data_IF_431627609731
#
_entry.id   IF_431627609731
#
_cell.length_a   1.000
_cell.length_b   1.000
_cell.length_c   1.000
_cell.angle_alpha   90.00
_cell.angle_beta   90.00
_cell.angle_gamma   90.00
#
_symmetry.space_group_name_H-M   'P 1'
#
loop_
_entity.id
_entity.type
_entity.pdbx_description
1 polymer ?
#
# COMPACT_ATOMS: atom_id res chain seq x y z
N UNK A 1 -40.79 35.20 28.94
CA UNK A 1 -39.68 36.00 28.02
C UNK A 1 -38.58 35.61 28.41
N UNK A 2 -37.56 34.98 27.54
CA UNK A 2 -36.10 35.14 27.40
C UNK A 2 -35.57 34.75 26.30
N UNK A 3 -34.77 35.17 25.52
CA UNK A 3 -34.62 35.20 24.54
C UNK A 3 -33.63 34.28 23.57
N UNK A 4 -33.31 34.21 22.81
CA UNK A 4 -32.60 32.93 21.85
C UNK A 4 -31.16 33.00 22.80
N UNK A 5 -30.49 31.45 22.23
CA UNK A 5 -29.20 31.52 21.87
C UNK A 5 -29.81 30.29 20.77
N UNK A 6 -29.48 30.49 19.70
CA UNK A 6 -29.08 29.37 18.93
C UNK A 6 -27.89 29.87 18.07
N UNK A 7 -26.49 29.00 18.07
CA UNK A 7 -25.74 28.94 17.37
C UNK A 7 -24.67 27.12 17.80
N UNK A 8 -24.14 26.46 16.22
CA UNK A 8 -24.67 27.08 15.11
C UNK A 8 -24.47 25.99 14.30
N UNK A 9 -25.39 25.84 13.42
CA UNK A 9 -25.10 24.84 12.05
C UNK A 9 -24.03 25.38 11.34
N UNK A 10 -23.09 24.91 11.51
CA UNK A 10 -22.86 24.94 9.66
C UNK A 10 -21.58 24.19 9.28
N UNK A 11 -21.33 23.05 8.56
CA UNK A 11 -20.15 22.22 7.89
C UNK A 11 -18.75 22.06 8.49
N UNK A 12 -18.73 21.70 7.92
CA UNK A 12 -17.05 21.10 7.78
C UNK A 12 -17.32 19.64 7.05
N UNK A 13 -17.66 19.76 5.16
CA UNK A 13 -17.30 18.92 4.28
C UNK A 13 -17.79 17.08 4.30
N UNK A 14 -18.73 16.90 4.41
CA UNK A 14 -18.48 15.66 3.37
C UNK A 14 -17.41 15.35 2.11
N UNK A 15 -16.22 15.27 2.15
CA UNK A 15 -15.89 14.77 0.89
C UNK A 15 -16.16 13.65 0.37
N UNK A 16 -16.89 13.80 -0.32
CA UNK A 16 -17.46 12.80 -1.14
C UNK A 16 -15.96 12.79 -2.60
N UNK A 17 -14.87 11.94 -1.82
CA UNK A 17 -14.00 11.50 -2.83
C UNK A 17 -14.45 10.20 -3.30
N UNK A 18 -14.93 10.13 -5.07
CA UNK A 18 -14.83 8.71 -5.47
C UNK A 18 -14.89 7.69 -4.66
N UNK A 19 -15.51 6.97 -3.84
CA UNK A 19 -15.26 5.90 -3.08
C UNK A 19 -14.69 4.76 -3.66
N UNK A 20 -13.83 4.36 -4.61
CA UNK A 20 -13.02 3.09 -4.08
C UNK A 20 -12.62 2.71 -2.41
N UNK A 21 -14.04 1.38 -2.31
CA UNK A 21 -13.26 1.27 -0.63
C UNK A 21 -11.85 0.72 -0.76
N UNK A 22 -11.43 1.46 0.39
CA UNK A 22 -9.61 1.39 0.70
C UNK A 22 -9.83 -0.65 0.34
N UNK A 23 -8.22 -0.59 0.04
CA UNK A 23 -8.01 -2.29 -0.46
C UNK A 23 -8.01 -2.68 1.64
N UNK A 24 -8.32 -3.93 1.12
CA UNK A 24 -8.70 -5.16 2.08
C UNK A 24 -7.18 -6.09 2.12
N UNK A 25 -5.94 -5.32 2.51
CA UNK A 25 -4.80 -6.36 1.96
C UNK A 25 -4.86 -7.88 2.80
N UNK A 26 -5.31 -7.82 3.72
CA UNK A 26 -5.95 -8.92 4.37
C UNK A 26 -6.75 -10.38 3.74
N UNK A 27 -8.08 -9.64 3.34
CA UNK A 27 -8.45 -10.34 2.58
C UNK A 27 -8.03 -10.45 1.32
N UNK A 28 -7.63 -9.52 0.63
CA UNK A 28 -6.79 -9.69 -0.73
C UNK A 28 -6.24 -10.95 -0.71
N UNK A 29 -4.82 -11.18 0.95
CA UNK A 29 -3.87 -12.22 0.77
C UNK A 29 -4.90 -13.50 0.82
N UNK A 30 -6.05 -13.45 1.97
CA UNK A 30 -6.62 -15.11 2.12
C UNK A 30 -7.17 -15.12 0.47
N UNK A 31 -7.18 -14.77 0.02
CA UNK A 31 -7.76 -15.24 -2.02
C UNK A 31 -6.56 -15.59 -2.66
N UNK A 32 -5.35 -15.26 -1.71
CA UNK A 32 -4.31 -16.02 -2.90
C UNK A 32 -4.18 -17.26 -2.80
N UNK A 33 -3.61 -18.06 -3.88
CA UNK A 33 -3.05 -19.52 -3.49
C UNK A 33 -1.84 -20.09 -2.41
N UNK A 34 -1.99 -21.26 -1.67
CA UNK A 34 -0.89 -21.64 -0.52
C UNK A 34 -0.05 -21.23 -0.82
N UNK A 35 0.94 -21.93 -2.00
CA UNK A 35 1.90 -21.23 -2.58
C UNK A 35 2.53 -19.99 -2.79
N UNK A 36 1.62 -19.14 -2.98
CA UNK A 36 1.83 -17.69 -2.82
C UNK A 36 2.03 -16.82 -1.71
N UNK A 37 0.72 -17.20 -0.48
CA UNK A 37 0.99 -17.44 0.70
C UNK A 37 2.44 -17.65 1.05
N UNK A 38 2.84 -18.82 1.28
CA UNK A 38 3.55 -19.40 1.47
C UNK A 38 4.64 -18.12 1.46
N UNK A 39 5.09 -17.72 0.17
CA UNK A 39 6.25 -17.08 -0.40
C UNK A 39 6.49 -15.59 0.33
N UNK A 40 4.37 -15.15 0.38
CA UNK A 40 4.57 -13.93 1.41
C UNK A 40 5.26 -13.86 2.24
N UNK A 41 4.54 -14.86 3.23
CA UNK A 41 4.99 -15.16 4.61
C UNK A 41 6.88 -14.89 5.01
N UNK A 42 7.80 -16.16 4.08
CA UNK A 42 8.87 -15.89 4.28
C UNK A 42 9.80 -14.75 4.45
N UNK A 43 9.31 -13.50 4.04
CA UNK A 43 9.55 -12.48 3.80
C UNK A 43 8.72 -11.10 4.93
N UNK A 44 7.26 -11.35 4.97
CA UNK A 44 6.58 -10.46 5.94
C UNK A 44 6.90 -9.97 7.33
N UNK A 45 7.51 -10.76 8.26
CA UNK A 45 7.75 -10.10 9.37
C UNK A 45 9.61 -9.40 9.47
N UNK A 46 10.45 -9.59 8.55
CA UNK A 46 11.41 -9.12 8.68
C UNK A 46 11.01 -7.37 7.34
N UNK A 47 10.18 -7.63 6.66
CA UNK A 47 9.92 -6.63 5.92
C UNK A 47 8.70 -5.60 6.60
N UNK A 48 7.92 -5.84 7.81
CA UNK A 48 7.54 -5.26 8.64
C UNK A 48 8.28 -4.64 9.61
N UNK A 49 9.68 -4.81 9.83
CA UNK A 49 10.45 -4.76 11.00
C UNK A 49 11.41 -3.58 9.83
N UNK A 50 11.27 -3.58 8.58
CA UNK A 50 11.88 -2.13 7.74
C UNK A 50 12.93 -3.26 7.28
N UNK A 51 13.46 -4.19 7.50
CA UNK A 51 14.69 -4.90 6.49
C UNK A 51 14.43 -4.61 4.88
N UNK A 52 15.36 -4.14 4.40
CA UNK A 52 15.38 -4.21 2.88
C UNK A 52 15.16 -4.68 1.93
N UNK A 53 16.06 -6.11 2.62
CA UNK A 53 16.17 -7.37 1.46
C UNK A 53 14.25 -7.62 1.70
N UNK A 54 13.68 -7.77 2.73
CA UNK A 54 12.64 -8.52 2.88
C UNK A 54 11.35 -7.67 2.21
N UNK A 55 11.54 -6.62 2.55
CA UNK A 55 10.71 -5.47 1.88
C UNK A 55 10.39 -5.89 0.23
N UNK A 56 12.13 -5.87 0.01
CA UNK A 56 12.34 -5.98 -1.47
C UNK A 56 11.68 -7.54 -1.87
N UNK A 57 11.63 -8.50 -1.12
CA UNK A 57 11.04 -9.52 -2.13
C UNK A 57 9.80 -9.96 -1.50
N UNK A 58 8.97 -9.44 -1.01
CA UNK A 58 7.98 -8.91 -0.12
C UNK A 58 7.35 -8.00 -1.07
N UNK A 59 7.18 -7.36 -1.71
CA UNK A 59 7.56 -5.97 -2.80
C UNK A 59 6.80 -6.93 -4.05
N UNK A 60 7.96 -7.68 -4.15
CA UNK A 60 8.46 -8.64 -5.71
C UNK A 60 7.08 -9.56 -5.31
N UNK A 61 6.73 -10.41 -4.88
CA UNK A 61 5.56 -11.37 -4.49
C UNK A 61 4.97 -11.06 -5.03
N UNK A 62 4.58 -9.86 -4.24
CA UNK A 62 3.01 -8.98 -4.45
C UNK A 62 2.38 -8.84 -5.90
N UNK A 63 3.99 -7.80 -6.37
CA UNK A 63 3.75 -7.29 -7.66
C UNK A 63 3.86 -8.29 -8.67
N UNK A 64 4.49 -9.39 -8.34
CA UNK A 64 3.79 -10.57 -9.90
C UNK A 64 3.42 -11.92 -9.49
N UNK A 65 3.65 -12.24 -8.58
CA UNK A 65 3.44 -13.70 -8.10
C UNK A 65 1.65 -13.72 -7.50
N UNK A 66 1.23 -12.70 -6.82
CA UNK A 66 -0.13 -12.23 -6.21
C UNK A 66 -0.87 -11.61 -7.45
N UNK A 67 -0.46 -10.73 -8.01
CA UNK A 67 -0.49 -9.82 -9.10
C UNK A 67 -1.25 -10.81 -10.46
N UNK A 68 -0.74 -11.95 -10.75
CA UNK A 68 -0.97 -13.06 -11.55
C UNK A 68 -2.69 -13.49 -11.38
N UNK A 69 -2.70 -13.93 -9.99
CA UNK A 69 -4.09 -14.95 -9.50
C UNK A 69 -5.05 -13.62 -9.12
N UNK A 70 -4.84 -12.56 -8.43
CA UNK A 70 -5.86 -11.06 -8.19
C UNK A 70 -5.11 -10.29 -8.64
N UNK A 71 -5.59 -9.44 -10.04
CA UNK A 71 -4.38 -7.90 -10.02
C UNK A 71 -4.42 -6.65 -8.94
N UNK A 72 -5.72 -6.62 -8.02
CA UNK A 72 -5.36 -5.94 -6.93
C UNK A 72 -4.44 -5.59 -6.41
N UNK A 73 -3.77 -6.75 -6.24
CA UNK A 73 -2.49 -7.34 -5.34
C UNK A 73 -1.44 -6.00 -6.48
N UNK A 74 -1.16 -5.97 -7.53
CA UNK A 74 0.01 -5.11 -7.70
C UNK A 74 -0.21 -3.49 -7.47
N UNK A 75 -1.30 -3.22 -6.52
CA UNK A 75 -1.11 -1.78 -5.99
C UNK A 75 -0.80 -2.23 -4.45
N UNK A 76 -0.59 -3.48 -3.66
CA UNK A 76 -0.13 -3.20 -2.58
C UNK A 76 1.54 -3.91 -3.24
N UNK A 77 2.05 -4.02 -4.31
CA UNK A 77 3.50 -4.46 -4.15
C UNK A 77 4.02 -3.02 -4.77
N UNK A 78 3.52 -2.23 -5.57
CA UNK A 78 3.57 -0.82 -6.08
C UNK A 78 3.81 0.01 -4.75
N UNK A 79 2.97 0.13 -3.55
CA UNK A 79 2.81 0.68 -2.16
C UNK A 79 3.99 0.06 -1.65
N UNK A 80 4.40 -1.31 -1.77
CA UNK A 80 5.92 -1.46 -0.90
C UNK A 80 7.21 -0.93 -1.92
N UNK A 81 7.16 -1.00 -3.27
CA UNK A 81 8.33 -0.18 -3.77
C UNK A 81 8.57 1.11 -3.33
N UNK A 82 7.35 2.13 -3.21
CA UNK A 82 7.64 3.13 -2.93
C UNK A 82 8.10 3.97 -1.22
N UNK A 83 7.72 2.40 -0.55
CA UNK A 83 7.85 2.72 0.76
C UNK A 83 9.48 2.26 1.08
N UNK A 84 10.15 1.02 0.07
CA UNK A 84 11.59 0.78 -0.29
C UNK A 84 12.21 2.28 -0.45
N UNK A 85 11.84 2.58 -1.80
CA UNK A 85 12.73 4.05 -2.09
C UNK A 85 12.67 5.18 -1.08
N UNK A 86 11.61 5.38 -0.65
CA UNK A 86 11.71 6.37 0.77
C UNK A 86 12.26 6.04 1.67
N UNK A 87 12.37 5.05 2.29
CA UNK A 87 13.22 4.55 3.34
C UNK A 87 14.86 4.04 3.34
N UNK A 88 15.05 3.49 1.97
CA UNK A 88 15.98 2.72 2.00
C UNK A 88 16.75 4.03 0.66
N UNK A 89 16.41 5.18 0.44
CA UNK A 89 17.28 6.23 -0.48
C UNK A 89 18.27 5.87 -0.72
N UNK A 90 19.61 5.41 0.13
CA UNK A 90 21.00 5.64 0.29
C UNK A 90 21.37 4.14 -0.15
N UNK A 91 20.61 2.69 -0.08
CA UNK A 91 20.74 1.34 -0.39
C UNK A 91 19.71 1.11 -1.60
N UNK A 92 18.79 1.83 -2.07
CA UNK A 92 18.05 1.84 -3.19
C UNK A 92 18.75 1.60 -4.93
N UNK A 93 18.53 0.55 -5.47
CA UNK A 93 19.82 0.34 -6.28
C UNK A 93 18.97 0.67 -8.11
N UNK A 94 19.14 0.48 -9.02
CA UNK A 94 18.67 1.23 -10.24
C UNK A 94 17.57 -0.10 -10.42
N UNK A 95 17.24 -1.61 -10.11
CA UNK A 95 16.61 -2.67 -9.73
C UNK A 95 15.48 -2.13 -9.47
N UNK A 96 15.29 -1.43 -8.51
CA UNK A 96 14.34 -1.00 -7.29
C UNK A 96 13.73 -0.35 -7.67
N UNK A 97 13.78 1.04 -8.64
CA UNK A 97 13.34 2.08 -9.40
C UNK A 97 12.84 1.21 -10.71
N UNK A 98 13.35 0.40 -11.55
CA UNK A 98 13.13 -0.43 -12.43
C UNK A 98 11.79 -1.02 -12.20
N UNK A 99 11.94 -2.04 -11.06
CA UNK A 99 10.60 -2.95 -10.77
C UNK A 99 9.48 -1.39 -10.00
N UNK A 100 9.38 -1.11 -9.28
CA UNK A 100 8.78 0.57 -9.05
C UNK A 100 7.77 1.24 -10.47
N UNK A 101 8.67 1.20 -11.65
CA UNK A 101 8.13 1.84 -12.91
C UNK A 101 7.33 0.56 -13.59
N UNK A 102 8.11 -0.48 -13.72
CA UNK A 102 7.47 -1.19 -14.60
C UNK A 102 6.12 -1.95 -13.84
N UNK A 103 6.17 -2.41 -12.65
CA UNK A 103 4.89 -2.68 -11.53
C UNK A 103 3.40 -1.05 -11.23
N UNK A 104 4.63 -0.82 -10.87
CA UNK A 104 3.39 0.53 -10.57
C UNK A 104 3.10 1.31 -12.22
N UNK A 105 4.11 1.38 -13.13
CA UNK A 105 3.30 1.90 -14.38
C UNK A 105 1.89 1.43 -14.88
N UNK A 106 1.72 0.19 -14.52
CA UNK A 106 0.53 -0.63 -15.15
C UNK A 106 -1.12 -0.20 -14.34
N UNK A 107 0.01 0.62 -13.47
CA UNK A 107 -1.72 0.80 -12.34
C UNK A 107 -2.34 1.71 -13.08
N UNK A 108 -4.04 1.72 -13.46
CA UNK A 108 -4.90 2.39 -13.23
C UNK A 108 -4.71 3.81 -12.56
N UNK A 109 -5.24 5.13 -13.11
CA UNK A 109 -4.98 6.00 -11.86
C UNK A 109 -5.19 6.17 -10.72
N UNK A 110 -6.78 5.32 -10.56
CA UNK A 110 -7.60 5.45 -9.07
C UNK A 110 -6.67 3.65 -8.28
N UNK A 111 -6.01 2.63 -9.30
CA UNK A 111 -4.99 2.34 -8.83
C UNK A 111 -3.85 2.34 -7.97
N UNK A 112 -3.37 3.77 -9.02
CA UNK A 112 -2.24 4.44 -8.09
C UNK A 112 -2.38 5.36 -6.84
N UNK A 113 -3.56 6.04 -6.88
CA UNK A 113 -3.97 6.70 -6.00
C UNK A 113 -4.26 5.73 -4.66
N UNK A 114 -4.80 4.72 -4.72
CA UNK A 114 -4.82 3.67 -3.61
C UNK A 114 -3.69 2.76 -3.58
N UNK A 115 -2.51 2.66 -3.93
CA UNK A 115 -1.41 2.53 -3.79
C UNK A 115 -1.00 3.78 -2.77
N UNK A 116 -0.73 5.32 -3.00
CA UNK A 116 -0.66 6.13 -2.42
C UNK A 116 -0.87 6.34 -0.82
N UNK A 117 -2.50 6.04 -0.56
CA UNK A 117 -2.89 5.42 0.53
C UNK A 117 -2.62 4.55 1.47
N UNK A 118 -1.87 3.40 0.63
CA UNK A 118 -1.67 2.29 1.13
C UNK A 118 -0.11 2.60 1.98
N UNK A 119 0.76 3.44 1.20
CA UNK A 119 2.25 3.74 1.87
C UNK A 119 1.59 4.53 2.62
N UNK A 120 1.22 5.39 3.10
CA UNK A 120 0.31 6.13 4.17
C UNK A 120 0.27 4.92 6.06
N UNK A 121 -0.28 3.79 5.47
CA UNK A 121 -0.94 2.87 6.34
C UNK A 121 0.76 1.86 6.76
N UNK A 122 1.08 1.82 5.55
CA UNK A 122 2.41 0.82 5.86
C UNK A 122 3.55 1.56 6.37
N UNK A 123 3.78 2.91 6.15
CA UNK A 123 4.64 3.72 6.59
C UNK A 123 4.37 4.00 8.08
N UNK A 124 2.62 4.00 8.62
CA UNK A 124 2.47 4.49 10.55
C UNK A 124 2.88 3.44 10.77
N UNK A 125 2.66 1.84 9.96
CA UNK A 125 2.70 0.72 10.75
C UNK A 125 4.32 -0.42 11.14
N UNK A 126 5.83 0.89 10.16
CA UNK A 126 6.74 0.38 10.61
C UNK A 126 7.76 1.33 11.26
N UNK A 127 8.46 0.32 12.02
CA UNK A 127 9.20 1.10 13.33
C UNK A 127 9.72 1.97 12.97
N UNK A 128 10.35 3.08 13.32
CA UNK A 128 11.23 4.34 12.84
C UNK A 128 12.34 4.16 12.36
N UNK A 129 12.79 4.70 11.20
CA UNK A 129 13.51 3.75 10.35
C UNK A 129 15.26 4.45 11.56
#
# INVERSE_FOLDING_TARGET
MKLHVLCGLALAALAMVAHGQPLDVSKLEQQLSSPVRARLTLSEAAARKGDYQAMRNFAYVWASEAAREQPPAAIVGCAWYAVILKRHADKAHAGDVSNKDLYCGRLTADQARQAGALVVSIESQLPAP
#
